data_IF_131845528282
#
_entry.id   IF_131845528282
#
_cell.length_a   1.000
_cell.length_b   1.000
_cell.length_c   1.000
_cell.angle_alpha   90.00
_cell.angle_beta   90.00
_cell.angle_gamma   90.00
#
_symmetry.space_group_name_H-M   'P 1'
#
loop_
_entity.id
_entity.type
_entity.pdbx_description
1 polymer ?
#
# COMPACT_ATOMS: atom_id res chain seq x y z
N UNK A 1 -11.62 14.69 16.63
CA UNK A 1 -10.28 14.36 17.13
C UNK A 1 -9.62 14.15 16.32
N UNK A 2 -9.20 13.56 14.78
CA UNK A 2 -8.31 13.43 14.23
C UNK A 2 -7.28 14.02 13.22
N UNK A 3 -8.04 15.65 13.49
CA UNK A 3 -7.04 16.09 12.85
C UNK A 3 -5.75 17.04 12.65
N UNK A 4 -5.52 16.74 13.88
CA UNK A 4 -4.21 17.41 14.92
C UNK A 4 -3.48 16.57 14.68
N UNK A 5 -3.33 15.51 14.00
CA UNK A 5 -1.85 14.46 14.17
C UNK A 5 -1.94 14.00 12.96
N UNK A 6 -3.03 14.17 12.16
CA UNK A 6 -2.65 13.79 10.36
C UNK A 6 -1.65 13.62 9.86
N UNK A 7 -0.67 15.08 9.84
CA UNK A 7 0.45 16.01 9.54
C UNK A 7 1.40 16.28 10.36
N UNK A 8 1.34 15.46 11.48
CA UNK A 8 3.12 14.94 12.62
C UNK A 8 3.82 14.35 11.04
N UNK A 9 5.13 14.96 11.49
CA UNK A 9 6.59 14.34 10.44
C UNK A 9 6.33 12.89 11.25
N UNK A 10 6.30 12.78 12.08
CA UNK A 10 6.54 10.86 12.43
C UNK A 10 5.15 9.66 12.67
N UNK A 11 3.98 10.23 12.23
CA UNK A 11 3.01 9.71 12.12
C UNK A 11 3.07 8.67 11.16
N UNK A 12 3.63 8.11 10.08
CA UNK A 12 4.00 6.97 9.92
C UNK A 12 5.05 6.14 10.21
N UNK A 13 5.69 6.32 11.08
CA UNK A 13 6.49 5.89 11.76
C UNK A 13 5.69 5.47 13.10
N UNK A 14 5.31 6.04 14.06
CA UNK A 14 4.36 5.65 14.62
C UNK A 14 3.14 4.25 14.16
N UNK A 15 2.75 4.99 13.09
CA UNK A 15 1.70 4.00 12.54
C UNK A 15 2.00 2.66 12.16
N UNK A 16 3.51 2.37 11.71
CA UNK A 16 3.88 1.39 10.77
C UNK A 16 4.19 0.78 12.18
N UNK A 17 5.23 1.25 13.57
CA UNK A 17 5.43 0.71 14.98
C UNK A 17 4.00 0.08 15.13
N UNK A 18 2.44 1.02 15.16
CA UNK A 18 1.31 0.58 15.58
C UNK A 18 1.05 -0.32 15.51
N UNK A 19 0.75 -1.35 13.93
CA UNK A 19 0.54 -1.95 13.21
C UNK A 19 1.83 -3.15 13.21
N UNK A 20 2.86 -3.13 13.54
CA UNK A 20 3.59 -4.16 13.88
C UNK A 20 3.45 -4.88 15.14
N UNK A 21 3.99 -6.07 14.88
CA UNK A 21 3.61 -7.04 16.60
C UNK A 21 5.08 -6.61 16.98
N UNK A 22 6.39 -6.19 16.59
CA UNK A 22 7.89 -6.25 16.83
C UNK A 22 7.98 -4.40 17.93
N UNK A 23 8.29 -4.95 18.79
CA UNK A 23 8.73 -4.31 20.08
C UNK A 23 9.88 -3.68 19.67
N UNK A 24 9.43 -2.38 18.54
CA UNK A 24 10.52 -1.40 18.61
C UNK A 24 10.55 -0.16 19.93
N UNK A 25 11.84 0.47 20.42
CA UNK A 25 12.12 1.37 21.41
C UNK A 25 11.93 2.62 20.71
N UNK A 26 10.50 3.13 20.69
CA UNK A 26 10.67 4.81 20.27
C UNK A 26 10.49 5.60 20.67
N UNK A 27 11.70 6.30 19.42
CA UNK A 27 12.50 7.57 20.56
C UNK A 27 11.48 9.09 20.13
N UNK A 28 11.68 9.73 21.17
CA UNK A 28 11.20 11.23 21.09
C UNK A 28 9.59 11.04 21.23
N UNK A 29 9.34 12.05 20.11
CA UNK A 29 7.74 12.46 19.59
C UNK A 29 7.52 11.07 19.24
N UNK A 30 7.60 10.45 18.02
CA UNK A 30 7.37 9.19 18.00
C UNK A 30 6.72 8.45 19.38
N UNK A 31 7.44 7.85 19.95
CA UNK A 31 6.30 8.12 21.80
C UNK A 31 5.59 8.34 21.80
N UNK A 32 5.28 9.65 21.89
CA UNK A 32 4.33 10.27 22.14
C UNK A 32 3.08 9.96 21.37
N UNK A 33 3.20 10.12 19.37
CA UNK A 33 2.23 9.11 18.83
C UNK A 33 1.84 8.05 18.65
N UNK A 34 2.69 6.49 19.20
CA UNK A 34 2.51 6.03 19.65
C UNK A 34 1.51 5.70 20.55
N UNK A 35 2.16 6.70 21.85
CA UNK A 35 1.28 5.65 23.09
C UNK A 35 -0.34 6.87 22.74
N UNK A 36 -0.85 7.38 21.91
CA UNK A 36 -1.54 8.12 21.41
C UNK A 36 -2.89 7.06 21.00
N UNK A 37 -1.93 6.73 19.76
CA UNK A 37 -2.27 5.32 18.96
C UNK A 37 -3.51 4.42 19.82
N UNK A 38 -2.15 4.08 21.15
CA UNK A 38 -2.44 2.95 21.69
C UNK A 38 -3.88 3.49 22.57
N UNK A 39 -3.81 4.05 23.01
CA UNK A 39 -5.18 5.15 23.78
C UNK A 39 -6.71 5.36 23.08
N UNK A 40 -6.37 5.44 21.86
CA UNK A 40 -7.84 5.49 21.03
C UNK A 40 -7.57 3.71 20.63
N UNK A 41 -7.04 3.27 20.45
CA UNK A 41 -7.39 1.59 20.00
C UNK A 41 -7.89 0.84 21.26
N UNK A 42 -7.45 1.71 22.95
CA UNK A 42 -7.99 0.48 24.18
C UNK A 42 -9.29 1.30 24.22
N UNK A 43 -10.20 2.04 23.30
CA UNK A 43 -11.55 2.65 23.62
C UNK A 43 -12.29 2.08 23.29
N UNK A 44 -13.66 1.65 23.86
CA UNK A 44 -14.93 0.77 23.83
C UNK A 44 -15.86 1.69 22.92
N UNK A 45 -15.09 1.85 21.42
CA UNK A 45 -16.03 2.82 20.82
C UNK A 45 -16.41 2.29 19.37
N UNK A 46 -17.19 2.27 18.77
CA UNK A 46 -17.64 1.66 17.53
C UNK A 46 -18.32 2.96 16.69
N UNK A 47 -16.87 3.78 15.62
CA UNK A 47 -17.69 4.40 14.60
C UNK A 47 -17.24 4.21 13.09
N UNK A 48 -18.14 4.86 12.49
CA UNK A 48 -18.30 4.58 10.96
C UNK A 48 -17.22 4.64 10.05
N UNK A 49 -16.46 4.01 9.52
CA UNK A 49 -15.32 4.39 8.61
C UNK A 49 -15.77 4.77 7.40
N UNK A 50 -15.17 5.22 6.60
CA UNK A 50 -15.61 5.46 5.24
C UNK A 50 -14.49 4.89 4.29
N UNK A 51 -14.39 3.54 3.77
CA UNK A 51 -13.53 2.96 3.45
C UNK A 51 -13.79 2.51 1.98
N UNK A 52 -12.60 1.74 1.39
CA UNK A 52 -12.52 1.48 0.16
C UNK A 52 -12.93 0.16 0.01
N UNK A 53 -13.45 -0.54 -1.47
CA UNK A 53 -13.65 -1.89 -1.67
C UNK A 53 -11.99 -2.15 -3.12
N UNK A 54 -11.86 -2.91 -3.18
CA UNK A 54 -11.06 -3.32 -4.14
C UNK A 54 -11.77 -4.00 -5.32
N UNK A 55 -12.06 -3.44 -6.62
CA UNK A 55 -12.77 -3.58 -7.75
C UNK A 55 -12.02 -4.38 -8.73
N UNK A 56 -12.81 -5.06 -9.11
CA UNK A 56 -12.05 -5.11 -11.07
C UNK A 56 -12.90 -4.17 -11.49
N UNK A 57 -12.02 -3.42 -13.07
CA UNK A 57 -12.83 -2.79 -13.94
C UNK A 57 -12.43 -3.30 -15.29
N UNK A 58 -13.54 -4.04 -15.90
CA UNK A 58 -13.73 -4.96 -16.93
C UNK A 58 -12.98 -4.07 -18.38
N UNK A 59 -13.44 -2.93 -18.40
CA UNK A 59 -13.14 -1.65 -19.40
C UNK A 59 -11.05 -1.41 -19.39
N UNK A 60 -10.43 -1.91 -18.39
CA UNK A 60 -9.07 -1.47 -17.97
C UNK A 60 -8.23 -2.61 -18.01
N UNK A 61 -9.02 -3.54 -17.88
CA UNK A 61 -8.65 -5.34 -17.61
C UNK A 61 -7.49 -5.34 -16.22
N UNK A 62 -8.07 -4.35 -15.63
CA UNK A 62 -7.23 -4.13 -14.27
C UNK A 62 -8.29 -3.98 -12.86
N UNK A 63 -7.45 -4.67 -11.78
CA UNK A 63 -8.39 -3.95 -10.30
C UNK A 63 -7.48 -2.72 -9.90
N UNK A 64 -8.57 -2.01 -9.05
CA UNK A 64 -8.31 -0.50 -8.23
C UNK A 64 -8.50 -0.80 -7.11
N UNK A 65 -8.35 -0.31 -6.18
CA UNK A 65 -8.61 0.29 -4.90
C UNK A 65 -9.11 1.58 -4.43
N UNK A 66 -7.27 2.39 -4.53
CA UNK A 66 -7.71 3.99 -4.45
C UNK A 66 -6.80 4.30 -5.46
N UNK A 67 -7.18 5.55 -5.48
CA UNK A 67 -6.16 6.75 -6.30
C UNK A 67 -5.21 7.84 -5.65
N UNK A 68 -4.24 8.62 -6.12
CA UNK A 68 -4.41 9.91 -5.39
C UNK A 68 -4.75 10.73 -6.59
N UNK A 69 -5.58 12.05 -6.10
CA UNK A 69 -5.89 12.96 -6.79
C UNK A 69 -4.91 14.24 -7.16
N UNK A 70 -4.98 15.45 -7.93
CA UNK A 70 -4.19 16.16 -7.98
C UNK A 70 -3.17 16.68 -6.95
N UNK A 71 -4.38 16.84 -5.89
CA UNK A 71 -4.12 17.81 -4.89
C UNK A 71 -3.06 16.53 -3.60
N UNK A 72 -3.15 15.21 -4.51
CA UNK A 72 -2.00 14.19 -2.90
C UNK A 72 -2.81 13.58 -2.23
N UNK A 73 -4.04 13.31 -2.28
CA UNK A 73 -4.96 13.12 -1.30
C UNK A 73 -5.91 11.48 -1.44
N UNK A 74 -6.07 10.92 -0.90
CA UNK A 74 -6.39 9.00 -1.33
C UNK A 74 -7.97 9.22 -1.68
N UNK A 75 -8.16 8.80 -2.89
CA UNK A 75 -9.64 8.59 -2.83
C UNK A 75 -10.61 7.05 -3.35
N UNK A 76 -10.91 6.49 -2.99
CA UNK A 76 -11.49 5.28 -3.13
C UNK A 76 -12.10 5.13 -4.61
N UNK A 77 -12.23 3.81 -5.66
CA UNK A 77 -13.01 3.88 -6.66
C UNK A 77 -14.12 3.75 -6.72
N UNK A 78 -14.66 2.57 -5.28
CA UNK A 78 -15.91 2.61 -4.51
C UNK A 78 -16.30 2.87 -2.95
N UNK A 79 -16.14 3.44 -2.85
CA UNK A 79 -16.55 3.53 -1.11
C UNK A 79 -17.64 2.86 -0.65
N UNK A 80 -16.88 2.27 0.64
CA UNK A 80 -18.22 1.49 1.57
C UNK A 80 -18.25 2.59 3.20
N UNK A 81 -18.87 1.94 3.73
CA UNK A 81 -19.14 2.35 4.92
C UNK A 81 -18.80 1.33 6.13
N UNK A 82 -18.34 1.27 6.91
CA UNK A 82 -17.73 0.11 7.84
C UNK A 82 -17.96 0.41 9.45
N UNK A 83 -18.52 -0.27 10.05
CA UNK A 83 -18.10 0.38 11.61
C UNK A 83 -17.71 -0.77 12.07
N UNK A 84 -16.20 0.26 12.31
CA UNK A 84 -15.39 -0.56 12.85
C UNK A 84 -14.86 -0.31 14.39
N UNK A 85 -14.51 -1.58 15.75
CA UNK A 85 -13.45 -1.07 16.71
C UNK A 85 -12.40 0.00 16.54
N UNK A 86 -12.34 0.78 17.96
CA UNK A 86 -11.60 1.55 18.24
C UNK A 86 -10.15 1.37 17.54
N UNK A 87 -10.20 0.23 17.85
CA UNK A 87 -8.49 -0.95 17.60
C UNK A 87 -8.73 -1.17 16.06
N UNK A 88 -9.55 -1.49 15.70
CA UNK A 88 -9.41 -1.45 13.83
C UNK A 88 -9.62 -0.14 13.22
N UNK A 89 -10.20 0.58 13.53
CA UNK A 89 -10.52 2.08 12.88
C UNK A 89 -9.23 2.41 13.49
N UNK A 90 -8.08 2.63 14.06
CA UNK A 90 -6.58 2.75 14.47
C UNK A 90 -6.22 1.75 13.27
N UNK A 91 -5.93 0.79 13.55
CA UNK A 91 -5.38 -0.05 12.54
C UNK A 91 -5.64 0.24 11.09
N UNK A 92 -7.10 0.74 10.80
CA UNK A 92 -7.42 1.25 9.35
C UNK A 92 -6.90 2.60 8.68
N UNK A 93 -6.61 3.32 10.21
CA UNK A 93 -6.00 4.58 9.70
C UNK A 93 -4.77 4.61 9.73
N UNK A 94 -4.04 3.66 9.71
CA UNK A 94 -2.62 3.81 9.90
C UNK A 94 -2.32 3.18 8.98
N UNK A 95 -2.79 2.03 8.13
CA UNK A 95 -2.63 1.06 6.93
C UNK A 95 -2.84 2.17 6.06
N UNK A 96 -4.17 3.02 5.86
CA UNK A 96 -3.90 4.18 4.88
C UNK A 96 -3.56 5.24 5.04
N UNK A 97 -2.86 5.61 6.06
CA UNK A 97 -2.04 6.30 6.47
C UNK A 97 -1.01 5.94 5.68
N UNK A 98 -0.08 4.91 5.71
CA UNK A 98 1.12 4.57 5.78
C UNK A 98 1.51 4.30 3.92
N UNK A 99 0.17 3.52 3.72
CA UNK A 99 -0.02 3.20 2.01
C UNK A 99 0.07 4.55 1.15
N UNK A 100 -0.31 5.53 1.52
CA UNK A 100 -0.13 6.80 0.97
C UNK A 100 0.77 7.15 0.88
N UNK A 101 1.72 7.21 2.25
CA UNK A 101 2.93 7.79 2.20
C UNK A 101 3.82 7.05 1.19
N UNK A 102 3.58 5.70 1.15
CA UNK A 102 4.15 4.44 0.04
C UNK A 102 4.17 4.84 -1.44
N UNK A 103 2.43 5.03 -1.56
CA UNK A 103 2.21 5.62 -3.06
C UNK A 103 2.62 6.78 -3.46
N UNK A 104 2.99 7.67 -2.87
CA UNK A 104 3.55 9.12 -3.29
C UNK A 104 5.11 8.81 -3.54
N UNK A 105 5.64 7.80 -2.77
CA UNK A 105 7.23 7.53 -2.88
C UNK A 105 7.50 6.12 -4.58
N UNK A 106 6.45 5.66 -4.45
CA UNK A 106 6.78 5.09 -5.61
C UNK A 106 6.00 5.81 -6.80
N UNK A 107 4.79 6.96 -6.93
CA UNK A 107 4.93 7.79 -7.76
C UNK A 107 6.08 8.57 -8.22
N UNK A 108 6.82 9.30 -7.35
CA UNK A 108 7.66 10.18 -7.71
C UNK A 108 9.07 9.39 -7.89
N UNK A 109 9.25 8.72 -7.65
CA UNK A 109 10.39 7.49 -8.10
C UNK A 109 10.28 7.17 -9.19
N UNK A 110 8.51 6.70 -10.14
CA UNK A 110 8.56 5.88 -11.14
C UNK A 110 8.76 7.26 -12.22
N UNK A 111 8.36 8.57 -11.79
CA UNK A 111 8.37 9.90 -12.68
C UNK A 111 10.19 9.95 -13.00
N UNK A 112 10.94 9.69 -12.01
CA UNK A 112 12.68 9.77 -12.07
C UNK A 112 12.77 8.73 -13.59
N UNK A 113 12.29 7.57 -13.50
CA UNK A 113 12.57 6.52 -14.28
C UNK A 113 12.42 6.02 -15.65
N UNK A 114 10.93 6.86 -15.77
CA UNK A 114 10.31 7.75 -16.85
C UNK A 114 11.18 8.38 -17.60
N UNK A 115 11.83 9.30 -17.03
CA UNK A 115 12.79 10.63 -18.14
C UNK A 115 14.07 9.63 -18.40
N UNK A 116 14.52 9.05 -17.11
CA UNK A 116 15.60 8.01 -17.12
C UNK A 116 15.25 6.69 -16.77
N UNK A 117 15.52 5.46 -17.69
CA UNK A 117 15.67 4.72 -16.80
C UNK A 117 16.42 3.54 -16.30
N UNK A 118 17.82 4.41 -16.99
CA UNK A 118 19.08 3.67 -15.62
C UNK A 118 19.54 4.01 -14.96
N UNK A 119 19.10 5.27 -14.39
CA UNK A 119 19.07 6.17 -13.14
C UNK A 119 19.43 5.64 -11.73
N UNK A 120 20.41 4.67 -11.62
CA UNK A 120 21.06 4.12 -10.29
C UNK A 120 20.37 4.46 -9.05
N UNK A 121 20.38 6.21 -8.91
CA UNK A 121 19.71 6.49 -7.92
C UNK A 121 18.56 5.89 -7.49
N UNK A 122 17.57 6.43 -8.81
CA UNK A 122 16.02 5.76 -8.57
C UNK A 122 16.12 4.97 -8.86
N UNK A 123 16.44 3.76 -9.17
CA UNK A 123 16.29 2.64 -8.85
C UNK A 123 16.57 2.16 -7.72
N UNK A 124 17.77 2.64 -6.80
CA UNK A 124 17.90 2.24 -5.24
C UNK A 124 16.64 2.49 -4.68
N UNK A 125 16.17 3.81 -5.03
CA UNK A 125 15.15 4.44 -3.99
C UNK A 125 13.87 3.69 -4.32
N UNK A 126 13.95 2.73 -5.42
CA UNK A 126 12.52 1.93 -6.23
C UNK A 126 13.19 0.63 -5.28
N UNK A 127 14.41 -0.06 -4.67
CA UNK A 127 14.34 -1.02 -3.87
C UNK A 127 13.95 -0.77 -2.87
N UNK A 128 14.31 0.61 -2.22
CA UNK A 128 14.29 1.08 -0.98
C UNK A 128 12.31 0.99 -0.31
N UNK A 129 11.89 1.37 -0.93
CA UNK A 129 10.09 1.83 -1.75
C UNK A 129 9.73 -0.17 -1.18
N UNK A 130 10.57 -0.87 -1.99
CA UNK A 130 9.69 -1.88 -2.22
C UNK A 130 10.16 -2.62 -0.29
N UNK A 131 11.34 -2.55 -0.02
CA UNK A 131 11.44 -3.39 0.92
C UNK A 131 10.38 -2.44 2.30
N UNK A 132 9.99 -0.91 2.34
CA UNK A 132 9.12 -0.40 3.15
C UNK A 132 7.73 -0.93 2.89
N UNK A 133 7.28 -1.49 1.69
CA UNK A 133 6.31 -2.14 1.02
C UNK A 133 5.70 -3.71 1.98
N UNK A 134 7.21 -4.29 1.80
CA UNK A 134 7.43 -5.54 2.21
C UNK A 134 7.11 -6.00 3.87
N UNK A 135 7.78 -4.57 4.47
CA UNK A 135 7.59 -4.48 5.62
C UNK A 135 6.36 -4.13 6.21
N UNK A 136 5.88 -3.10 5.31
CA UNK A 136 4.14 -3.41 5.98
C UNK A 136 3.13 -4.18 5.56
N UNK A 137 3.60 -4.99 4.76
CA UNK A 137 2.81 -6.73 4.36
C UNK A 137 2.85 -7.16 5.43
N UNK A 138 4.48 -7.16 6.16
CA UNK A 138 4.52 -8.22 7.58
C UNK A 138 3.33 -7.62 9.01
N UNK A 139 3.42 -6.17 8.85
CA UNK A 139 2.95 -5.52 9.80
C UNK A 139 1.41 -5.59 9.67
N UNK A 140 0.63 -5.72 8.63
CA UNK A 140 -1.05 -6.25 8.38
C UNK A 140 -0.76 -7.63 8.27
N UNK A 141 0.30 -8.39 8.40
CA UNK A 141 -0.36 -9.94 8.83
C UNK A 141 -0.92 -10.33 9.98
N UNK A 142 -2.05 -11.29 10.11
CA UNK A 142 -3.37 -11.42 10.94
C UNK A 142 -4.17 -10.08 11.07
N UNK A 143 -3.97 -9.19 10.89
CA UNK A 143 -5.18 -8.04 10.37
C UNK A 143 -6.64 -8.20 9.86
N UNK A 144 -7.65 -8.12 10.29
CA UNK A 144 -8.71 -7.55 9.21
C UNK A 144 -8.84 -7.57 7.95
N UNK A 145 -9.35 -7.94 7.21
CA UNK A 145 -9.50 -7.66 5.61
C UNK A 145 -9.61 -6.76 4.98
N UNK A 146 -10.07 -5.52 5.60
CA UNK A 146 -10.30 -4.19 5.47
C UNK A 146 -8.61 -3.56 5.76
N UNK A 147 -8.01 -3.47 6.85
CA UNK A 147 -6.53 -3.42 6.84
C UNK A 147 -5.77 -4.00 5.68
N UNK A 148 -6.13 -5.16 5.39
CA UNK A 148 -5.30 -5.92 4.41
C UNK A 148 -5.39 -5.81 2.98
N UNK A 149 -6.39 -5.45 2.44
CA UNK A 149 -7.19 -4.57 1.51
C UNK A 149 -5.89 -3.30 1.11
N UNK A 150 -5.32 -3.01 2.11
CA UNK A 150 -3.84 -2.05 1.65
C UNK A 150 -3.19 -2.20 0.63
N UNK A 151 -3.11 -3.45 1.29
CA UNK A 151 -1.68 -4.21 0.38
C UNK A 151 -1.92 -4.31 -1.44
N UNK A 152 -3.42 -4.09 -2.08
CA UNK A 152 -3.68 -4.04 -3.19
C UNK A 152 -2.33 -3.22 -3.44
N UNK A 153 -1.85 -3.83 -4.35
CA UNK A 153 -1.06 -2.60 -5.50
C UNK A 153 -1.27 -2.79 -6.89
N UNK A 154 -1.31 -2.36 -7.81
CA UNK A 154 -1.61 -1.62 -8.95
C UNK A 154 -0.92 -1.26 -9.79
N UNK A 155 -0.66 -2.14 -10.64
CA UNK A 155 0.68 -2.05 -11.38
C UNK A 155 0.37 -0.76 -12.77
N UNK A 156 -0.49 -0.97 -13.34
CA UNK A 156 -1.27 -0.16 -14.32
C UNK A 156 -0.79 1.17 -14.17
N UNK A 157 -0.58 2.10 -13.08
CA UNK A 157 -0.31 3.16 -13.11
C UNK A 157 0.80 3.73 -13.30
N UNK A 158 1.56 2.71 -12.85
CA UNK A 158 3.33 2.84 -13.35
C UNK A 158 3.37 3.04 -14.52
N UNK A 159 2.65 1.69 -15.00
CA UNK A 159 2.97 1.39 -16.83
C UNK A 159 2.99 2.57 -17.96
N UNK A 160 1.63 3.37 -17.45
CA UNK A 160 1.30 4.36 -18.63
C UNK A 160 2.18 5.04 -18.93
N UNK A 161 2.73 5.51 -20.14
CA UNK A 161 2.93 6.88 -21.08
C UNK A 161 4.13 5.68 -22.33
N UNK A 162 4.39 6.94 -22.98
CA UNK A 162 4.93 6.54 -24.36
C UNK A 162 6.89 5.16 -23.99
N UNK A 163 7.62 5.23 -23.20
CA UNK A 163 8.04 4.61 -22.76
C UNK A 163 7.92 3.48 -22.01
N UNK A 164 6.68 3.26 -21.32
CA UNK A 164 6.03 1.58 -20.65
C UNK A 164 7.32 1.14 -19.60
N UNK A 165 8.26 2.08 -18.85
CA UNK A 165 9.38 1.95 -18.25
C UNK A 165 9.09 1.25 -16.83
N UNK A 166 10.48 1.11 -16.49
CA UNK A 166 9.94 -0.44 -15.14
C UNK A 166 9.83 0.60 -13.82
N UNK A 167 8.71 0.26 -12.99
CA UNK A 167 8.60 0.57 -11.59
C UNK A 167 8.38 -0.86 -10.61
N UNK A 168 9.24 -1.67 -11.83
CA UNK A 168 9.24 -3.14 -11.38
C UNK A 168 10.82 -3.43 -10.83
N UNK A 169 10.72 -3.38 -10.10
CA UNK A 169 12.75 -4.17 -9.84
C UNK A 169 12.42 -5.33 -10.08
N UNK A 170 14.07 -5.84 -10.39
CA UNK A 170 14.12 -7.52 -10.24
C UNK A 170 13.78 -8.28 -9.38
N UNK A 171 13.38 -9.60 -9.64
CA UNK A 171 12.43 -10.50 -9.03
C UNK A 171 11.50 -9.83 -8.15
N UNK A 172 10.32 -8.94 -8.66
CA UNK A 172 9.36 -8.23 -8.34
C UNK A 172 8.07 -9.27 -7.77
N UNK A 173 7.66 -10.27 -8.81
CA UNK A 173 6.63 -11.24 -8.64
C UNK A 173 7.18 -11.87 -7.57
N UNK A 174 8.51 -12.01 -7.43
CA UNK A 174 8.85 -13.20 -5.96
C UNK A 174 8.50 -12.67 -5.13
N UNK A 175 9.49 -11.52 -4.78
CA UNK A 175 9.56 -10.74 -3.87
C UNK A 175 7.89 -10.08 -2.83
N UNK A 176 7.05 -9.95 -4.19
CA UNK A 176 5.48 -10.27 -3.79
C UNK A 176 4.58 -10.88 -3.22
N UNK A 177 4.89 -11.98 -3.55
CA UNK A 177 3.94 -13.10 -3.15
C UNK A 177 3.22 -13.47 -1.65
N UNK A 178 4.57 -12.89 -0.73
CA UNK A 178 4.30 -12.95 0.58
C UNK A 178 2.93 -12.30 0.56
N UNK A 179 3.02 -10.69 0.23
CA UNK A 179 2.16 -9.77 0.05
C UNK A 179 1.00 -9.46 -0.33
N UNK A 180 1.30 -10.82 -1.44
CA UNK A 180 -0.32 -11.31 -2.17
C UNK A 180 -1.05 -12.07 -1.56
N UNK A 181 -0.12 -13.48 -0.60
CA UNK A 181 -0.78 -14.37 -0.03
C UNK A 181 -1.40 -13.50 1.23
N UNK A 182 -1.05 -12.73 1.98
CA UNK A 182 -1.21 -12.56 3.40
C UNK A 182 -2.76 -11.29 2.72
N UNK A 183 -3.03 -10.58 1.90
CA UNK A 183 -3.58 -9.81 1.37
C UNK A 183 -4.76 -10.52 0.80
N UNK A 184 -4.48 -11.88 0.39
CA UNK A 184 -5.89 -12.80 -0.44
C UNK A 184 -5.81 -13.95 0.65
N UNK A 185 -5.46 -14.06 1.51
CA UNK A 185 -5.71 -15.42 2.52
C UNK A 185 -7.32 -14.53 3.32
N UNK A 186 -8.25 -16.35 2.79
CA UNK A 186 -10.03 -15.99 3.72
C UNK A 186 -10.72 -14.67 2.66
N UNK A 187 -10.24 -13.81 1.80
CA UNK A 187 -10.43 -13.54 0.85
C UNK A 187 -11.85 -13.83 0.43
N UNK A 188 -13.36 -13.63 0.35
CA UNK A 188 -14.45 -14.45 -0.05
C UNK A 188 -14.52 -13.04 -1.37
N UNK A 189 -14.76 -11.77 -1.30
CA UNK A 189 -15.22 -11.10 -2.30
C UNK A 189 -14.74 -11.52 -3.73
N UNK A 190 -16.21 -11.55 -4.45
CA UNK A 190 -16.03 -11.72 -5.58
C UNK A 190 -15.17 -11.18 -6.67
N UNK A 191 -15.38 -9.83 -6.45
CA UNK A 191 -14.93 -8.54 -7.23
C UNK A 191 -13.33 -8.41 -6.84
N UNK A 192 -13.29 -8.12 -5.98
CA UNK A 192 -11.77 -8.03 -5.25
C UNK A 192 -10.95 -9.53 -5.46
N UNK A 193 -11.41 -10.91 -5.43
CA UNK A 193 -10.90 -11.94 -6.08
C UNK A 193 -10.45 -11.61 -7.97
N UNK A 194 -11.44 -11.17 -8.42
CA UNK A 194 -11.16 -11.05 -9.92
C UNK A 194 -9.84 -9.86 -10.02
N UNK A 195 -10.21 -9.03 -9.13
CA UNK A 195 -9.00 -7.74 -9.14
C UNK A 195 -7.44 -8.11 -8.98
N UNK A 196 -7.45 -8.65 -7.66
CA UNK A 196 -6.03 -9.85 -7.43
C UNK A 196 -5.83 -10.54 -8.65
N UNK A 197 -6.60 -11.17 -9.02
CA UNK A 197 -6.34 -12.40 -10.63
C UNK A 197 -5.90 -11.28 -11.75
N UNK A 198 -6.25 -10.10 -11.72
CA UNK A 198 -5.96 -9.68 -13.07
C UNK A 198 -4.95 -8.94 -12.83
N UNK A 199 -4.38 -8.23 -11.70
CA UNK A 199 -3.12 -7.79 -11.04
C UNK A 199 -2.00 -8.93 -11.30
N UNK A 200 -2.15 -9.65 -10.62
CA UNK A 200 -0.79 -10.91 -10.72
C UNK A 200 -0.91 -11.54 -11.94
N UNK A 201 -1.76 -11.98 -13.13
CA UNK A 201 -0.90 -11.60 -14.26
C UNK A 201 -0.63 -10.36 -15.27
N UNK A 202 -0.55 -9.45 -14.88
CA UNK A 202 -0.20 -8.05 -15.03
C UNK A 202 1.26 -7.79 -14.81
N UNK A 203 1.30 -8.53 -13.12
CA UNK A 203 2.94 -8.51 -12.60
C UNK A 203 4.01 -9.37 -13.42
N UNK A 204 3.25 -10.58 -13.70
CA UNK A 204 3.67 -11.73 -14.21
C UNK A 204 4.15 -11.55 -16.26
N UNK A 205 3.26 -11.09 -16.43
CA UNK A 205 3.37 -10.65 -18.12
C UNK A 205 4.79 -9.54 -17.56
N UNK A 206 4.34 -8.67 -16.87
CA UNK A 206 5.47 -7.21 -16.83
C UNK A 206 7.11 -7.57 -16.63
N UNK A 207 6.70 -8.54 -15.62
CA UNK A 207 8.22 -8.87 -15.45
C UNK A 207 9.08 -9.86 -16.33
N UNK A 208 8.22 -10.97 -17.20
CA UNK A 208 8.62 -11.77 -18.54
C UNK A 208 9.25 -10.41 -19.07
N UNK A 209 8.63 -9.59 -19.89
CA UNK A 209 8.79 -8.72 -21.02
C UNK A 209 9.92 -7.85 -20.68
N UNK A 210 10.20 -7.47 -19.30
CA UNK A 210 11.33 -7.13 -18.53
C UNK A 210 12.54 -7.34 -18.56
N UNK A 211 12.58 -8.67 -17.90
CA UNK A 211 13.68 -10.24 -17.95
C UNK A 211 14.17 -10.00 -19.82
N UNK A 212 13.17 -10.00 -20.84
CA UNK A 212 13.50 -10.61 -21.88
C UNK A 212 14.39 -9.35 -22.85
N UNK A 213 14.25 -8.27 -22.33
CA UNK A 213 14.62 -6.93 -22.26
C UNK A 213 15.72 -6.70 -22.14
N UNK A 214 16.46 -7.67 -21.48
CA UNK A 214 17.47 -7.49 -20.47
C UNK A 214 18.11 -6.55 -19.56
N UNK A 215 16.90 -5.83 -18.91
CA UNK A 215 17.10 -5.04 -17.83
C UNK A 215 17.16 -5.64 -16.62
N UNK A 216 17.07 -7.01 -16.27
CA UNK A 216 17.00 -7.96 -15.02
C UNK A 216 17.81 -9.32 -15.92
N UNK A 217 18.59 -9.23 -14.74
CA UNK A 217 19.62 -10.75 -15.53
C UNK A 217 19.47 -11.90 -14.51
#
# INVERSE_FOLDING_TARGET
MQKVYTDHPDINKACLQFLSSEKSDPGGNERIMLDTLYKISEQDIRENYLTGQIVYVPEAGEGKHFHLTKDGKLEYYRIKYETLSAKEGTEFFCAERYRLDLEKKFQATSAKLKTNPLDLKARQELETNLDSYLKFANSVHGKSQIVRNFLFFSLGKYMKGDQGIPVSPCEFTQKILNPITIATSGLTDADSKLAWAANIQIFTAYELGFTMAGYCK
#
